data_IF_216148470804
#
_entry.id   IF_216148470804
#
_cell.length_a   1.000
_cell.length_b   1.000
_cell.length_c   1.000
_cell.angle_alpha   90.00
_cell.angle_beta   90.00
_cell.angle_gamma   90.00
#
_symmetry.space_group_name_H-M   'P 1'
#
loop_
_entity.id
_entity.type
_entity.pdbx_description
1 polymer ?
#
# COMPACT_ATOMS: atom_id res chain seq x y z
N UNK A 1 22.96 33.39 0.62
CA UNK A 1 23.23 32.05 0.87
C UNK A 1 21.82 31.16 0.81
N UNK A 2 21.17 30.60 -0.16
CA UNK A 2 20.90 29.20 0.13
C UNK A 2 19.45 28.91 -0.63
N UNK A 3 20.01 27.93 -2.06
CA UNK A 3 19.01 27.85 -3.13
C UNK A 3 18.24 26.39 -3.05
N UNK A 4 17.27 26.57 -3.05
CA UNK A 4 16.31 25.49 -3.18
C UNK A 4 16.10 25.01 -4.32
N UNK A 5 16.60 23.59 -4.33
CA UNK A 5 16.03 23.17 -5.96
C UNK A 5 14.93 22.18 -5.68
N UNK A 6 14.05 21.87 -6.39
CA UNK A 6 13.42 19.79 -6.66
C UNK A 6 12.81 19.92 -7.71
N UNK A 7 13.41 19.13 -8.83
CA UNK A 7 12.47 18.47 -9.56
C UNK A 7 11.51 18.17 -9.79
N UNK A 8 10.60 18.13 -11.01
CA UNK A 8 9.53 17.85 -11.63
C UNK A 8 9.85 16.40 -11.84
N UNK A 9 9.88 15.34 -11.12
CA UNK A 9 10.20 13.89 -11.40
C UNK A 9 8.86 13.12 -11.27
N UNK A 10 7.59 12.95 -12.42
CA UNK A 10 6.65 12.33 -12.46
C UNK A 10 6.99 11.13 -12.75
N UNK A 11 7.01 10.00 -11.99
CA UNK A 11 7.36 8.86 -12.33
C UNK A 11 5.84 8.01 -12.21
N UNK A 12 5.50 7.81 -13.35
CA UNK A 12 3.95 6.56 -13.43
C UNK A 12 5.09 5.07 -13.12
N UNK A 13 4.32 3.75 -12.74
CA UNK A 13 4.97 2.96 -12.70
C UNK A 13 5.08 2.34 -14.42
N UNK A 14 6.46 1.64 -14.72
CA UNK A 14 6.77 0.20 -15.30
C UNK A 14 7.54 1.28 -16.63
N UNK A 15 8.80 1.20 -16.53
CA UNK A 15 9.64 0.82 -17.39
C UNK A 15 10.36 2.26 -18.26
N UNK A 16 11.46 2.24 -17.44
CA UNK A 16 12.31 3.68 -18.67
C UNK A 16 13.76 3.58 -18.52
N UNK A 17 14.23 3.18 -17.43
CA UNK A 17 15.40 3.53 -16.98
C UNK A 17 16.26 4.11 -18.16
N UNK A 18 16.34 3.90 -19.20
CA UNK A 18 17.86 5.09 -20.04
C UNK A 18 17.82 6.40 -20.44
N UNK A 19 16.50 6.53 -20.47
CA UNK A 19 16.40 8.06 -21.48
C UNK A 19 16.63 9.34 -19.56
N UNK A 20 16.76 9.07 -18.54
CA UNK A 20 17.17 9.31 -18.18
C UNK A 20 18.60 10.35 -17.43
N UNK A 21 19.24 9.10 -17.51
CA UNK A 21 20.78 9.50 -17.15
C UNK A 21 21.11 10.35 -18.52
N UNK A 22 20.89 10.25 -19.15
CA UNK A 22 20.84 11.13 -20.84
C UNK A 22 20.77 12.21 -20.30
N UNK A 23 19.62 12.36 -20.12
CA UNK A 23 19.42 14.30 -19.94
C UNK A 23 19.70 14.71 -18.82
N UNK A 24 20.25 13.64 -17.77
CA UNK A 24 21.20 14.16 -16.35
C UNK A 24 22.94 14.82 -17.30
N UNK A 25 23.18 14.25 -18.33
CA UNK A 25 24.14 13.98 -18.85
C UNK A 25 24.47 15.72 -19.72
N UNK A 26 23.25 16.00 -20.62
CA UNK A 26 23.34 16.80 -21.54
C UNK A 26 23.07 18.43 -20.80
N UNK A 27 22.72 18.36 -19.56
CA UNK A 27 22.22 19.07 -18.53
C UNK A 27 23.67 19.69 -17.50
N UNK A 28 24.71 19.03 -17.43
CA UNK A 28 25.71 19.41 -16.53
C UNK A 28 26.92 19.86 -17.97
N UNK A 29 26.38 19.58 -19.48
CA UNK A 29 27.75 20.12 -20.22
C UNK A 29 27.17 21.48 -21.03
N UNK A 30 25.84 21.83 -20.75
CA UNK A 30 25.39 23.36 -20.91
C UNK A 30 25.40 24.18 -20.05
N UNK A 31 25.31 23.91 -18.58
CA UNK A 31 25.52 24.30 -17.42
C UNK A 31 26.84 24.76 -17.34
N UNK A 32 28.25 24.56 -18.23
CA UNK A 32 29.36 24.24 -18.09
C UNK A 32 29.74 25.36 -19.18
N UNK A 33 29.13 25.24 -19.70
CA UNK A 33 29.44 26.15 -20.90
C UNK A 33 28.45 27.78 -21.09
N UNK A 34 27.86 27.88 -20.40
CA UNK A 34 26.81 29.22 -19.94
C UNK A 34 27.86 29.93 -18.37
N UNK A 35 28.27 28.97 -17.86
CA UNK A 35 29.36 29.50 -16.77
C UNK A 35 30.39 30.49 -17.43
N UNK A 36 31.27 29.64 -18.63
CA UNK A 36 32.35 30.33 -19.09
C UNK A 36 31.79 31.41 -19.87
N UNK A 37 30.40 31.35 -20.51
CA UNK A 37 30.30 32.96 -20.98
C UNK A 37 29.86 33.93 -20.54
N UNK A 38 29.55 33.66 -19.15
CA UNK A 38 29.71 34.88 -18.22
C UNK A 38 30.58 35.27 -17.98
N UNK A 39 31.92 35.31 -18.11
CA UNK A 39 32.81 35.73 -17.61
C UNK A 39 33.55 36.52 -18.50
N UNK A 40 32.93 36.76 -20.07
CA UNK A 40 33.32 37.35 -20.61
C UNK A 40 32.48 38.26 -21.40
N UNK A 41 31.48 39.42 -21.17
CA UNK A 41 30.33 40.21 -21.63
C UNK A 41 29.96 41.17 -20.28
N UNK A 42 31.12 41.59 -19.67
CA UNK A 42 31.07 43.08 -19.22
C UNK A 42 31.58 43.73 -19.96
N UNK A 43 30.76 44.60 -21.14
CA UNK A 43 31.22 45.68 -21.80
C UNK A 43 30.60 46.24 -22.99
N UNK A 44 29.76 46.94 -23.08
CA UNK A 44 29.10 47.19 -25.08
C UNK A 44 30.08 48.19 -25.72
N UNK A 45 29.27 48.10 -26.82
CA UNK A 45 29.42 48.61 -27.98
C UNK A 45 29.49 48.17 -29.30
N UNK A 46 28.32 48.73 -30.20
CA UNK A 46 28.28 48.97 -31.97
C UNK A 46 28.65 48.03 -32.84
N UNK A 47 27.71 48.19 -33.75
CA UNK A 47 27.25 47.98 -35.44
C UNK A 47 27.45 47.27 -36.32
N UNK A 48 26.34 47.41 -37.15
CA UNK A 48 26.18 47.28 -38.98
C UNK A 48 26.19 46.44 -39.88
N UNK A 49 25.02 45.23 -40.34
CA UNK A 49 24.86 45.42 -41.66
C UNK A 49 25.53 44.99 -42.91
N UNK A 50 24.59 43.82 -43.25
CA UNK A 50 24.31 43.56 -44.81
C UNK A 50 25.12 42.26 -45.53
N UNK A 51 24.26 41.24 -46.31
CA UNK A 51 23.81 41.16 -47.77
C UNK A 51 25.31 40.45 -48.30
N UNK A 52 24.62 38.74 -49.39
CA UNK A 52 24.54 38.74 -50.29
C UNK A 52 25.19 37.41 -51.08
N UNK A 53 24.46 36.61 -51.24
CA UNK A 53 24.39 35.44 -52.30
C UNK A 53 24.73 35.77 -53.98
N UNK A 54 25.11 34.80 -54.51
CA UNK A 54 24.53 33.15 -54.47
C UNK A 54 25.99 32.46 -55.97
N UNK A 55 25.75 31.16 -56.11
CA UNK A 55 25.43 30.49 -57.28
C UNK A 55 26.62 29.43 -57.37
N UNK A 56 26.09 28.20 -57.88
CA UNK A 56 26.42 27.15 -58.67
C UNK A 56 28.01 26.06 -58.87
N UNK A 57 27.45 24.99 -58.08
CA UNK A 57 28.48 23.86 -59.53
C UNK A 57 28.16 22.14 -58.44
N UNK A 58 27.83 21.04 -59.24
CA UNK A 58 27.39 19.91 -59.52
C UNK A 58 29.06 19.10 -59.23
N UNK A 59 29.57 18.53 -58.60
CA UNK A 59 28.92 16.91 -58.50
C UNK A 59 30.04 16.03 -57.59
N UNK A 60 29.44 15.03 -56.63
CA UNK A 60 29.97 14.03 -55.67
C UNK A 60 30.48 13.91 -54.12
N UNK A 61 29.39 12.96 -53.71
CA UNK A 61 30.01 12.27 -52.47
C UNK A 61 29.70 12.45 -50.71
N UNK A 62 29.11 12.16 -50.33
CA UNK A 62 29.14 11.96 -49.07
C UNK A 62 29.87 12.53 -47.79
N UNK A 63 29.62 13.51 -47.67
CA UNK A 63 29.49 14.10 -45.74
C UNK A 63 28.47 15.40 -45.62
N UNK A 64 28.01 14.62 -44.16
CA UNK A 64 27.53 15.39 -43.21
C UNK A 64 26.94 17.34 -43.62
N UNK A 65 25.89 17.55 -43.55
CA UNK A 65 25.50 18.73 -42.95
C UNK A 65 23.75 18.59 -42.57
N UNK A 66 23.52 19.00 -42.09
CA UNK A 66 21.74 19.76 -41.82
C UNK A 66 21.65 21.37 -41.38
N UNK A 67 21.12 21.87 -42.00
CA UNK A 67 20.81 23.05 -42.04
C UNK A 67 19.79 23.19 -43.13
N UNK A 68 18.44 22.99 -42.87
CA UNK A 68 17.58 24.07 -42.17
C UNK A 68 16.29 24.83 -43.16
N UNK A 69 15.37 24.64 -42.91
CA UNK A 69 14.22 25.26 -43.49
C UNK A 69 12.96 24.52 -42.52
N UNK A 70 12.78 26.00 -41.65
CA UNK A 70 11.92 26.30 -40.86
C UNK A 70 10.57 25.68 -41.10
N UNK A 71 9.75 25.10 -39.88
CA UNK A 71 8.34 25.42 -39.24
C UNK A 71 8.55 25.78 -38.08
N UNK A 72 7.95 27.26 -37.98
CA UNK A 72 7.43 28.21 -36.90
C UNK A 72 6.49 27.03 -35.71
N UNK A 73 7.04 26.99 -35.02
CA UNK A 73 6.76 26.26 -33.72
C UNK A 73 7.76 27.45 -32.22
N UNK A 74 6.55 28.39 -32.40
CA UNK A 74 6.83 29.25 -31.22
C UNK A 74 6.94 28.03 -30.03
N UNK A 75 7.68 28.02 -29.44
CA UNK A 75 8.42 27.31 -28.15
C UNK A 75 7.96 27.61 -26.91
N UNK A 76 6.45 27.54 -26.66
CA UNK A 76 6.18 27.42 -25.11
C UNK A 76 7.02 27.25 -24.24
N UNK A 77 7.91 27.99 -23.56
CA UNK A 77 8.79 28.08 -21.97
C UNK A 77 8.13 26.91 -21.42
N UNK A 78 8.61 26.04 -21.15
CA UNK A 78 8.37 24.69 -20.03
C UNK A 78 8.81 25.85 -18.78
N UNK A 79 7.40 26.20 -18.25
CA UNK A 79 7.70 27.04 -16.95
C UNK A 79 7.85 25.78 -15.68
N UNK A 80 8.33 25.93 -15.25
CA UNK A 80 8.96 25.40 -13.89
C UNK A 80 7.83 25.91 -13.22
N UNK A 81 6.73 25.42 -12.44
CA UNK A 81 5.86 25.67 -11.35
C UNK A 81 6.16 25.15 -10.06
N UNK A 82 5.94 26.07 -8.75
CA UNK A 82 5.99 25.51 -7.33
C UNK A 82 4.28 25.23 -7.23
N UNK A 83 4.02 24.23 -6.95
CA UNK A 83 2.37 23.95 -6.82
C UNK A 83 2.28 24.38 -5.63
N UNK A 84 3.06 25.21 -4.67
CA UNK A 84 2.76 25.35 -2.93
C UNK A 84 2.76 27.11 -3.36
N UNK A 85 3.19 28.07 -4.28
CA UNK A 85 2.96 29.14 -4.05
C UNK A 85 1.47 29.21 -4.96
N UNK A 86 1.08 28.55 -5.34
CA UNK A 86 -0.54 28.74 -6.29
C UNK A 86 -1.32 28.91 -5.43
N UNK A 87 -1.97 30.36 -5.79
CA UNK A 87 -3.33 30.62 -4.90
C UNK A 87 -4.51 30.45 -5.55
N UNK A 88 -4.16 30.37 -6.73
CA UNK A 88 -5.13 30.42 -7.70
C UNK A 88 -5.06 29.27 -8.53
N UNK A 89 -6.40 28.34 -8.93
CA UNK A 89 -5.69 26.98 -10.32
C UNK A 89 -5.36 27.25 -11.06
N UNK A 90 -4.29 26.93 -11.58
CA UNK A 90 -3.34 27.19 -12.90
C UNK A 90 -3.16 25.81 -13.82
N UNK A 91 -3.80 26.60 -15.00
CA UNK A 91 -3.55 25.76 -15.89
C UNK A 91 -2.36 25.35 -16.41
N UNK A 92 -1.55 24.17 -17.02
CA UNK A 92 -0.29 24.38 -17.38
C UNK A 92 -0.66 22.58 -18.51
N UNK A 93 0.79 22.40 -19.06
CA UNK A 93 1.02 21.53 -19.79
C UNK A 93 1.50 19.99 -19.65
N UNK A 94 1.69 19.21 -19.23
CA UNK A 94 2.40 17.40 -19.19
C UNK A 94 1.62 16.87 -19.56
N UNK A 95 2.62 15.86 -20.19
CA UNK A 95 2.66 14.54 -21.00
C UNK A 95 1.67 15.02 -22.19
N UNK A 96 1.73 15.91 -22.67
CA UNK A 96 0.52 16.72 -23.82
C UNK A 96 -1.06 16.38 -23.12
N UNK A 97 -0.69 16.75 -21.97
CA UNK A 97 -2.29 16.92 -21.69
C UNK A 97 -2.55 18.05 -20.75
N UNK A 98 -3.73 18.82 -21.08
CA UNK A 98 -3.73 20.33 -20.16
C UNK A 98 -3.89 19.38 -19.08
N UNK A 99 -3.27 20.60 -17.84
CA UNK A 99 -3.60 19.53 -16.43
C UNK A 99 -3.92 20.93 -15.51
N UNK A 100 -5.04 21.39 -15.02
CA UNK A 100 -5.25 22.02 -13.75
C UNK A 100 -4.84 21.87 -12.59
N UNK A 101 -4.01 22.89 -12.15
CA UNK A 101 -3.17 22.11 -10.92
C UNK A 101 -4.35 23.41 -10.04
N UNK A 102 -4.45 23.11 -9.08
CA UNK A 102 -5.23 23.24 -7.59
C UNK A 102 -4.60 23.96 -6.47
N UNK A 103 -4.60 24.86 -5.94
CA UNK A 103 -3.67 25.39 -4.94
C UNK A 103 -3.97 24.43 -3.79
N UNK A 104 -2.82 24.53 -2.68
CA UNK A 104 -3.14 23.63 -1.55
C UNK A 104 -4.57 23.91 -0.97
N UNK A 105 -5.51 23.25 -0.67
CA UNK A 105 -6.39 23.63 0.09
C UNK A 105 -6.65 23.64 1.48
N UNK A 106 -7.20 24.53 1.97
CA UNK A 106 -7.21 24.85 3.36
C UNK A 106 -8.02 25.23 4.13
N UNK A 107 -8.19 24.07 4.94
CA UNK A 107 -9.72 24.68 5.80
C UNK A 107 -8.83 24.44 7.26
N UNK A 108 -9.52 25.01 8.44
CA UNK A 108 -9.07 24.90 9.90
C UNK A 108 -9.58 23.76 10.49
N UNK A 109 -10.04 22.73 9.74
CA UNK A 109 -10.74 21.62 10.52
C UNK A 109 -9.44 21.07 11.79
N UNK A 110 -10.14 20.81 12.57
CA UNK A 110 -9.96 20.18 14.11
C UNK A 110 -10.18 19.22 14.87
N UNK A 111 -9.74 18.19 15.48
CA UNK A 111 -10.48 17.66 16.64
C UNK A 111 -9.11 16.56 17.38
N UNK A 112 -9.78 16.14 18.52
CA UNK A 112 -9.23 16.32 19.61
C UNK A 112 -7.85 15.06 19.76
N UNK A 113 -7.64 14.15 18.53
CA UNK A 113 -7.05 13.16 18.46
C UNK A 113 -6.00 13.94 17.74
N UNK A 114 -5.63 14.80 16.96
CA UNK A 114 -5.03 15.55 16.11
C UNK A 114 -4.30 15.24 14.31
N UNK A 115 -5.50 14.19 13.65
CA UNK A 115 -5.68 14.12 12.44
C UNK A 115 -6.24 15.08 11.60
N UNK A 116 -7.05 16.04 11.86
CA UNK A 116 -7.76 16.96 10.80
C UNK A 116 -6.49 18.33 10.81
N UNK A 117 -6.87 18.87 9.41
CA UNK A 117 -5.73 20.23 9.14
C UNK A 117 -5.41 19.78 8.14
N UNK A 118 -4.58 20.56 7.50
CA UNK A 118 -3.76 20.79 6.22
C UNK A 118 -3.10 19.80 6.31
N UNK A 119 -2.49 19.31 5.21
CA UNK A 119 -1.86 18.47 4.89
C UNK A 119 -0.99 18.96 3.40
N UNK A 120 0.56 18.86 3.41
CA UNK A 120 1.37 19.11 2.16
C UNK A 120 1.57 17.79 1.77
N UNK A 121 1.34 17.38 0.05
CA UNK A 121 1.89 16.20 -0.23
C UNK A 121 3.56 16.25 -0.63
N UNK A 122 4.39 14.92 -0.28
CA UNK A 122 6.01 15.18 -0.82
C UNK A 122 5.71 14.98 -2.67
N UNK A 123 4.68 14.50 -2.82
CA UNK A 123 4.58 14.58 -4.89
C UNK A 123 3.10 15.03 -4.74
N UNK A 124 2.99 15.53 -5.98
CA UNK A 124 2.19 15.92 -6.84
C UNK A 124 0.76 15.00 -7.10
N UNK A 125 -0.17 14.79 -6.49
CA UNK A 125 -1.23 13.60 -6.89
C UNK A 125 -1.94 14.44 -8.24
N UNK A 126 -2.20 13.26 -8.91
CA UNK A 126 -2.77 13.87 -10.07
C UNK A 126 -4.16 12.86 -9.80
N UNK A 127 -5.49 13.47 -10.37
CA UNK A 127 -6.59 12.84 -10.73
C UNK A 127 -7.30 13.09 -12.62
N UNK A 128 -7.43 11.67 -12.73
CA UNK A 128 -7.83 11.76 -14.18
C UNK A 128 -9.54 12.27 -14.44
N UNK A 129 -10.32 12.71 -15.14
CA UNK A 129 -11.30 12.98 -15.58
C UNK A 129 -11.59 11.87 -16.48
N UNK A 130 -12.44 11.44 -16.16
CA UNK A 130 -12.50 10.06 -16.98
C UNK A 130 -12.84 10.29 -18.08
N UNK A 131 -13.45 11.61 -19.18
CA UNK A 131 -13.52 12.20 -19.93
C UNK A 131 -12.07 13.11 -20.93
N UNK A 132 -11.77 12.20 -21.90
CA UNK A 132 -10.59 13.14 -22.68
C UNK A 132 -10.84 14.21 -23.42
N UNK A 133 -12.35 15.01 -23.72
CA UNK A 133 -12.96 15.91 -24.23
C UNK A 133 -13.10 17.25 -23.23
N UNK A 134 -12.66 17.06 -21.86
CA UNK A 134 -12.81 17.76 -20.80
C UNK A 134 -11.79 19.38 -21.34
N UNK A 135 -11.97 20.12 -21.09
CA UNK A 135 -11.16 21.27 -21.26
C UNK A 135 -9.76 20.67 -20.49
N UNK A 136 -10.05 20.46 -19.29
CA UNK A 136 -8.76 19.63 -18.45
C UNK A 136 -8.96 18.25 -18.21
N UNK A 137 -8.15 17.18 -18.82
CA UNK A 137 -8.28 15.72 -18.68
C UNK A 137 -7.88 15.41 -17.06
N UNK A 138 -6.80 16.34 -16.88
CA UNK A 138 -6.07 15.91 -15.35
C UNK A 138 -6.21 17.02 -14.46
N UNK A 139 -6.36 17.04 -13.43
CA UNK A 139 -5.87 17.81 -12.34
C UNK A 139 -4.84 17.65 -11.34
N UNK A 140 -4.04 18.18 -11.04
CA UNK A 140 -3.23 18.13 -10.36
C UNK A 140 -3.76 19.19 -8.80
N UNK A 141 -2.72 18.02 -7.22
CA UNK A 141 -2.99 18.69 -6.31
C UNK A 141 -1.92 18.60 -5.41
N UNK A 142 -1.60 19.64 -4.36
CA UNK A 142 -0.17 19.85 -3.93
C UNK A 142 -0.45 19.63 -2.22
N UNK A 143 -1.78 19.52 -2.04
CA UNK A 143 -2.19 19.14 -0.72
C UNK A 143 -3.48 19.61 -0.63
N UNK A 144 -3.88 18.96 0.46
CA UNK A 144 -5.53 18.66 1.46
C UNK A 144 -5.55 19.13 2.45
N UNK A 145 -7.07 19.06 2.78
CA UNK A 145 -7.03 19.32 4.21
C UNK A 145 -8.06 17.86 4.62
N UNK A 146 -7.77 17.61 5.80
CA UNK A 146 -8.40 16.25 6.57
C UNK A 146 -9.58 16.69 7.39
N UNK A 147 -10.81 16.38 7.66
CA UNK A 147 -11.49 16.61 8.52
C UNK A 147 -11.81 15.04 8.90
N UNK A 148 -11.26 14.96 10.13
CA UNK A 148 -12.12 13.31 11.02
C UNK A 148 -12.62 13.73 12.12
N UNK A 149 -13.41 12.48 12.39
CA UNK A 149 -14.47 12.73 13.47
C UNK A 149 -14.21 11.34 14.08
N UNK A 150 -13.36 11.66 15.13
CA UNK A 150 -13.02 10.70 16.41
C UNK A 150 -14.22 9.80 16.83
N UNK A 151 -15.29 9.89 16.83
CA UNK A 151 -16.83 8.78 17.33
C UNK A 151 -16.74 8.20 16.04
N UNK A 152 -16.88 8.17 15.11
CA UNK A 152 -17.22 7.40 13.74
C UNK A 152 -16.00 6.96 13.32
N UNK A 153 -14.74 6.90 13.82
CA UNK A 153 -13.41 6.63 13.36
C UNK A 153 -13.30 6.90 11.84
N UNK A 154 -13.98 7.90 10.70
CA UNK A 154 -14.04 8.01 9.96
C UNK A 154 -14.00 9.39 9.58
N UNK A 155 -13.55 10.03 8.24
CA UNK A 155 -13.72 11.53 7.79
C UNK A 155 -13.98 11.50 6.02
N UNK A 156 -13.14 12.43 6.02
CA UNK A 156 -13.08 13.62 4.43
C UNK A 156 -12.21 14.35 4.27
N UNK A 157 -11.31 13.82 3.34
CA UNK A 157 -10.32 14.37 2.11
C UNK A 157 -10.42 15.60 1.60
N UNK A 158 -10.40 16.90 1.77
CA UNK A 158 -10.68 17.84 1.27
C UNK A 158 -10.03 18.12 0.39
N UNK A 159 -9.42 17.99 -1.30
CA UNK A 159 -8.91 18.99 -2.52
C UNK A 159 -9.59 19.94 -3.08
N UNK A 160 -10.35 20.35 -2.81
CA UNK A 160 -11.36 21.42 -2.93
C UNK A 160 -12.34 21.01 -2.60
N UNK A 161 -13.59 22.54 -2.67
CA UNK A 161 -15.02 22.36 -1.79
C UNK A 161 -15.69 21.56 -3.31
N UNK A 162 -15.12 21.25 -4.16
CA UNK A 162 -15.82 20.09 -4.78
C UNK A 162 -15.44 18.71 -4.92
N UNK A 163 -13.91 18.36 -5.16
CA UNK A 163 -13.37 17.41 -4.67
C UNK A 163 -12.75 16.94 -3.61
N UNK A 164 -13.19 15.70 -3.36
CA UNK A 164 -13.25 14.78 -1.86
C UNK A 164 -12.75 13.21 -2.34
N UNK A 165 -12.64 13.35 -0.93
CA UNK A 165 -12.40 11.69 -0.67
C UNK A 165 -12.89 10.89 0.42
N UNK A 166 -13.53 10.10 0.62
CA UNK A 166 -13.28 9.56 2.30
C UNK A 166 -12.30 8.66 2.94
N UNK A 167 -12.58 8.60 3.98
CA UNK A 167 -11.51 7.55 4.61
C UNK A 167 -12.00 7.00 5.81
N UNK A 168 -11.78 5.82 6.21
CA UNK A 168 -12.24 5.09 7.30
C UNK A 168 -11.00 4.46 8.83
N UNK A 169 -11.27 4.38 9.68
CA UNK A 169 -9.89 3.94 10.38
C UNK A 169 -10.46 2.31 10.93
N UNK A 170 -10.33 1.21 10.34
CA UNK A 170 -10.37 0.01 10.68
C UNK A 170 -10.61 -0.13 12.20
N UNK A 171 -11.09 -1.29 12.68
CA UNK A 171 -11.10 -1.12 13.89
C UNK A 171 -10.50 -2.10 14.60
N UNK A 172 -9.14 -2.42 14.11
CA UNK A 172 -8.27 -3.24 14.76
C UNK A 172 -7.05 -2.26 14.88
N UNK A 173 -7.43 -1.35 14.20
CA UNK A 173 -6.41 -0.06 14.60
C UNK A 173 -7.06 1.62 15.75
N UNK A 174 -8.38 1.18 15.64
CA UNK A 174 -8.80 2.10 16.58
C UNK A 174 -8.18 2.56 18.21
N UNK A 175 -7.87 1.29 18.80
CA UNK A 175 -6.83 1.53 19.89
C UNK A 175 -5.31 2.10 19.72
N UNK A 176 -4.58 2.09 18.24
CA UNK A 176 -3.93 3.56 18.16
C UNK A 176 -3.58 4.35 17.73
N UNK A 177 -5.42 4.82 17.64
CA UNK A 177 -5.10 6.23 17.63
C UNK A 177 -5.56 7.36 18.72
N UNK A 178 -6.12 6.41 19.73
CA UNK A 178 -6.07 6.76 21.09
C UNK A 178 -4.38 6.87 21.17
N UNK A 179 -3.70 6.40 21.43
CA UNK A 179 -2.45 6.22 21.65
C UNK A 179 -1.52 7.28 20.25
N UNK A 180 -2.47 8.33 19.62
CA UNK A 180 -1.86 8.96 18.50
C UNK A 180 -0.85 9.11 17.65
N UNK A 181 -1.71 7.09 17.25
CA UNK A 181 -0.95 6.54 15.86
C UNK A 181 -2.30 6.67 14.74
N UNK A 182 -1.82 6.98 13.66
CA UNK A 182 -3.00 6.93 12.41
C UNK A 182 -2.88 6.04 11.49
N UNK A 183 -4.00 5.17 11.37
CA UNK A 183 -3.63 4.08 10.00
C UNK A 183 -5.39 4.37 9.46
N UNK A 184 -5.22 5.19 8.22
CA UNK A 184 -6.27 5.26 7.90
C UNK A 184 -6.27 4.62 6.16
N UNK A 185 -7.53 4.32 5.87
CA UNK A 185 -8.13 3.40 4.63
C UNK A 185 -8.92 4.39 3.94
N UNK A 186 -8.32 4.58 2.31
CA UNK A 186 -8.86 6.01 1.62
C UNK A 186 -10.14 5.25 0.47
N UNK A 187 -11.50 5.63 0.46
CA UNK A 187 -12.50 4.96 -0.34
C UNK A 187 -12.30 4.73 -1.67
N UNK A 188 -12.81 3.90 -2.35
CA UNK A 188 -12.23 4.06 -3.36
C UNK A 188 -13.25 5.00 -4.93
N UNK A 189 -14.30 5.52 -4.92
CA UNK A 189 -15.04 5.72 -5.43
C UNK A 189 -15.10 7.49 -5.66
N UNK A 190 -13.89 8.03 -5.00
CA UNK A 190 -13.69 9.35 -5.34
C UNK A 190 -12.22 9.74 -4.97
N UNK A 191 -11.60 11.01 -5.40
CA UNK A 191 -10.36 11.33 -5.41
C UNK A 191 -9.35 11.02 -6.19
N UNK A 192 -8.15 11.39 -6.09
CA UNK A 192 -6.88 11.11 -6.72
C UNK A 192 -6.74 9.04 -6.92
N UNK A 193 -6.37 8.67 -8.30
CA UNK A 193 -6.31 7.43 -8.34
C UNK A 193 -4.56 7.01 -6.99
N UNK A 194 -4.03 8.13 -6.85
CA UNK A 194 -2.78 7.29 -6.11
C UNK A 194 -3.32 7.14 -4.32
N UNK A 195 -4.49 7.56 -3.96
CA UNK A 195 -5.30 7.24 -2.88
C UNK A 195 -6.42 6.12 -2.87
N UNK A 196 -7.19 6.05 -4.10
CA UNK A 196 -8.01 5.14 -4.29
C UNK A 196 -7.61 3.45 -3.61
N UNK A 197 -8.30 3.07 -2.36
CA UNK A 197 -8.02 1.72 -1.81
C UNK A 197 -6.71 1.34 -1.72
N UNK A 198 -5.82 3.02 -1.22
CA UNK A 198 -4.56 3.18 -0.30
C UNK A 198 -4.50 3.46 1.11
N UNK A 199 -3.85 2.52 1.99
CA UNK A 199 -3.93 3.14 3.21
C UNK A 199 -2.57 3.94 3.71
N UNK A 200 -2.82 4.87 4.50
CA UNK A 200 -1.49 6.12 5.05
C UNK A 200 -1.74 5.47 6.20
N UNK A 201 0.01 5.43 6.67
CA UNK A 201 0.53 4.90 7.82
C UNK A 201 1.14 6.09 8.47
N UNK A 202 1.11 6.53 9.73
CA UNK A 202 1.72 7.58 10.60
C UNK A 202 2.55 7.32 10.59
N UNK A 203 4.21 7.79 9.91
CA UNK A 203 5.33 6.93 10.38
C UNK A 203 6.10 8.13 11.49
N UNK A 204 5.53 9.37 11.74
CA UNK A 204 5.81 10.41 13.37
C UNK A 204 4.68 11.07 13.23
N UNK A 205 4.36 12.15 14.23
CA UNK A 205 3.68 12.62 14.89
C UNK A 205 3.21 13.91 13.13
N UNK A 206 2.31 13.50 12.66
CA UNK A 206 1.50 14.58 11.49
C UNK A 206 2.28 14.38 9.94
N UNK A 207 2.69 13.25 10.16
CA UNK A 207 3.59 12.60 8.74
C UNK A 207 3.04 11.27 9.02
N UNK A 208 2.15 10.79 7.54
CA UNK A 208 1.39 10.09 6.92
C UNK A 208 2.76 9.37 5.52
N UNK A 209 3.12 8.09 5.46
CA UNK A 209 3.29 7.43 4.20
C UNK A 209 2.17 6.62 3.67
N UNK A 210 1.93 6.99 2.22
CA UNK A 210 0.82 6.15 1.82
C UNK A 210 1.26 5.32 0.82
N UNK A 211 1.10 3.88 1.29
CA UNK A 211 1.06 2.80 0.40
C UNK A 211 2.59 2.48 0.48
N UNK A 212 3.18 2.19 1.49
CA UNK A 212 4.50 2.27 1.80
C UNK A 212 4.83 0.57 1.10
N UNK A 213 6.00 0.32 0.90
CA UNK A 213 6.51 -0.91 0.20
C UNK A 213 7.24 -1.96 1.15
N UNK A 214 6.00 -2.14 2.18
CA UNK A 214 6.62 -2.97 3.20
C UNK A 214 6.02 -3.88 3.59
N UNK A 215 6.97 -5.33 3.68
CA UNK A 215 6.05 -7.01 3.27
C UNK A 215 6.60 -8.05 4.32
N UNK A 216 6.37 -8.51 5.15
CA UNK A 216 6.45 -9.29 6.29
C UNK A 216 7.67 -10.50 5.35
N UNK A 217 8.56 -10.15 6.30
CA UNK A 217 10.08 -11.64 5.78
C UNK A 217 9.82 -12.62 6.02
N UNK A 218 9.52 -13.18 4.31
CA UNK A 218 9.42 -15.02 4.51
C UNK A 218 10.16 -15.85 4.99
N UNK A 219 9.25 -16.75 6.13
CA UNK A 219 9.85 -17.16 6.74
C UNK A 219 9.39 -16.98 8.54
N UNK A 220 9.33 -15.83 8.46
CA UNK A 220 9.88 -15.77 9.87
C UNK A 220 8.28 -15.30 10.42
N UNK A 221 8.02 -15.29 12.09
CA UNK A 221 6.40 -14.78 12.48
C UNK A 221 6.01 -13.17 12.71
N UNK A 222 7.51 -13.03 12.82
CA UNK A 222 7.48 -10.91 13.09
C UNK A 222 8.53 -10.64 12.38
N UNK A 223 8.14 -9.24 11.97
CA UNK A 223 9.31 -8.66 10.91
C UNK A 223 8.76 -8.00 9.48
N UNK A 224 8.87 -7.32 9.36
CA UNK A 224 9.06 -6.65 7.97
C UNK A 224 10.35 -5.94 7.39
N UNK A 225 9.92 -5.79 6.09
CA UNK A 225 11.42 -5.24 5.26
C UNK A 225 11.15 -4.80 4.13
N UNK A 226 11.76 -3.42 3.96
CA UNK A 226 11.31 -2.80 2.97
C UNK A 226 12.00 -3.10 1.06
N UNK A 227 10.64 -3.37 0.13
CA UNK A 227 11.30 -3.79 -0.88
C UNK A 227 11.02 -2.99 -1.80
N UNK A 228 11.13 -1.59 -1.60
CA UNK A 228 10.72 -0.35 -2.73
C UNK A 228 12.08 0.41 -2.90
N UNK A 229 11.95 0.93 -4.05
CA UNK A 229 12.98 2.19 -4.24
C UNK A 229 12.55 3.09 -3.08
N UNK A 230 13.55 4.50 -3.35
CA UNK A 230 13.15 6.07 -3.03
C UNK A 230 12.08 6.41 -3.41
N UNK A 231 11.39 6.02 -3.94
CA UNK A 231 9.97 6.82 -4.46
C UNK A 231 8.89 6.41 -3.66
N UNK A 232 7.97 7.70 -2.41
CA UNK A 232 6.96 7.15 -1.92
C UNK A 232 6.43 8.55 -1.60
N UNK A 233 4.75 8.96 -1.26
CA UNK A 233 4.37 9.96 -1.10
C UNK A 233 4.10 9.89 0.47
N UNK A 234 4.69 10.82 1.08
CA UNK A 234 4.45 11.30 2.13
C UNK A 234 3.21 12.67 2.33
N UNK A 235 2.73 12.82 3.44
CA UNK A 235 1.74 13.70 3.43
C UNK A 235 1.91 14.12 4.66
N UNK A 236 2.62 15.73 5.28
CA UNK A 236 2.49 16.26 6.28
C UNK A 236 2.06 17.66 6.28
N UNK A 237 2.04 17.69 7.58
CA UNK A 237 1.50 19.61 8.69
C UNK A 237 2.78 20.66 7.93
N UNK A 238 3.65 19.88 7.78
CA UNK A 238 4.95 21.33 7.60
C UNK A 238 5.70 20.22 6.14
N UNK A 239 5.92 21.30 5.71
CA UNK A 239 6.63 21.35 4.60
C UNK A 239 7.96 21.05 3.75
N UNK A 240 8.63 21.70 5.01
CA UNK A 240 9.76 22.05 5.16
C UNK A 240 10.40 20.42 5.47
N UNK A 241 9.43 20.22 6.94
CA UNK A 241 9.85 18.82 7.47
C UNK A 241 9.88 17.72 6.43
N UNK A 242 8.42 17.74 5.37
CA UNK A 242 8.45 16.79 4.44
C UNK A 242 9.47 16.46 3.50
N UNK A 243 9.98 18.00 2.96
CA UNK A 243 11.24 18.00 2.04
C UNK A 243 12.32 17.57 2.85
N UNK A 244 12.98 17.88 4.04
CA UNK A 244 13.82 16.79 4.56
C UNK A 244 13.78 15.69 4.91
N UNK A 245 12.52 15.27 4.87
CA UNK A 245 12.69 13.19 5.35
C UNK A 245 12.33 12.73 3.44
N UNK A 246 12.14 13.62 2.49
CA UNK A 246 13.04 13.32 1.16
C UNK A 246 14.40 12.85 0.79
N UNK A 247 14.99 13.67 1.62
CA UNK A 247 16.68 13.75 2.06
C UNK A 247 17.10 12.45 2.38
N UNK A 248 16.24 12.14 3.13
CA UNK A 248 16.80 11.04 4.51
C UNK A 248 16.02 9.83 4.06
N UNK A 249 16.22 9.45 2.86
CA UNK A 249 15.20 8.10 2.94
C UNK A 249 15.55 6.65 3.53
N UNK A 250 16.52 6.29 3.96
CA UNK A 250 16.97 5.35 5.00
C UNK A 250 16.38 5.74 6.30
N UNK A 251 16.09 7.11 6.70
CA UNK A 251 15.08 7.09 8.07
C UNK A 251 13.91 7.00 7.67
N UNK A 252 13.01 7.10 6.80
CA UNK A 252 11.48 6.78 5.85
C UNK A 252 11.45 5.53 6.18
N UNK A 253 12.23 4.48 5.06
CA UNK A 253 12.31 3.31 5.03
C UNK A 253 12.49 2.33 6.45
N UNK A 254 13.78 3.01 7.71
CA UNK A 254 13.68 2.26 8.89
C UNK A 254 12.46 2.18 9.45
N UNK A 255 12.00 3.53 9.24
CA UNK A 255 10.92 4.38 10.59
C UNK A 255 9.43 3.21 10.52
N UNK A 256 9.21 3.53 8.42
CA UNK A 256 7.81 2.27 7.98
C UNK A 256 8.03 0.68 8.69
N UNK A 257 9.37 0.47 8.16
CA UNK A 257 9.66 -1.09 9.17
C UNK A 257 9.32 -1.02 10.49
N UNK A 258 9.51 -0.61 11.25
CA UNK A 258 9.51 0.12 12.54
C UNK A 258 7.80 0.10 12.85
N UNK A 259 6.90 0.94 12.38
CA UNK A 259 5.52 1.16 12.57
C UNK A 259 4.93 -0.54 11.84
N UNK A 260 5.57 -1.16 10.97
CA UNK A 260 4.36 -2.26 10.24
C UNK A 260 4.89 -3.47 11.35
N UNK A 261 6.27 -3.53 11.95
CA UNK A 261 6.65 -4.36 12.99
C UNK A 261 5.91 -4.19 14.09
N UNK A 262 5.55 -2.66 14.50
CA UNK A 262 4.90 -2.72 15.53
C UNK A 262 3.20 -3.14 15.29
N UNK A 263 2.31 -2.51 14.66
CA UNK A 263 1.53 -3.14 13.92
C UNK A 263 0.97 -4.64 13.77
N UNK A 264 2.02 -5.40 13.25
CA UNK A 264 1.91 -6.55 13.46
C UNK A 264 2.06 -7.38 14.39
N UNK A 265 2.43 -6.64 16.03
CA UNK A 265 2.77 -7.30 17.27
C UNK A 265 1.49 -6.69 17.88
N UNK A 266 0.58 -5.64 17.67
CA UNK A 266 -0.86 -5.21 18.12
C UNK A 266 -1.63 -5.99 17.72
N UNK A 267 -1.47 -6.96 15.82
CA UNK A 267 -1.90 -7.67 15.63
C UNK A 267 -2.58 -8.72 16.46
N UNK A 268 -1.14 -9.23 16.78
CA UNK A 268 -1.08 -10.77 16.89
C UNK A 268 -2.07 -10.24 19.22
N UNK A 269 -1.56 -9.64 19.57
CA UNK A 269 -2.04 -9.43 20.20
C UNK A 269 -3.20 -8.93 20.89
N UNK A 270 -4.03 -8.42 19.94
CA UNK A 270 -5.18 -8.17 20.21
C UNK A 270 -5.67 -9.49 19.38
N UNK A 271 -5.40 -10.40 18.57
CA UNK A 271 -5.77 -11.51 18.03
C UNK A 271 -5.78 -12.77 19.57
N UNK A 272 -4.94 -12.79 20.70
CA UNK A 272 -4.62 -13.50 21.26
C UNK A 272 -5.68 -12.98 22.81
N UNK A 273 -5.60 -11.63 22.68
CA UNK A 273 -7.28 -11.00 23.54
C UNK A 273 -8.22 -11.56 23.24
N UNK A 274 -8.91 -11.23 22.27
CA UNK A 274 -10.18 -11.68 21.31
C UNK A 274 -10.21 -12.98 21.07
N UNK A 275 -9.38 -13.96 21.87
CA UNK A 275 -9.32 -15.20 20.77
C UNK A 275 -10.64 -15.80 21.80
N UNK A 276 -11.52 -16.59 20.67
CA UNK A 276 -13.01 -16.84 21.00
C UNK A 276 -12.41 -18.49 21.83
N UNK A 277 -13.88 -18.42 22.92
CA UNK A 277 -13.92 -19.65 23.80
C UNK A 277 -13.46 -21.20 22.81
N UNK A 278 -13.20 -22.10 23.62
CA UNK A 278 -13.31 -22.97 22.98
C UNK A 278 -14.62 -23.53 22.45
N UNK A 279 -14.68 -24.28 21.16
CA UNK A 279 -16.20 -24.95 21.16
C UNK A 279 -16.48 -25.98 22.37
N UNK A 280 -17.64 -26.16 22.69
CA UNK A 280 -18.38 -26.84 23.53
C UNK A 280 -18.08 -28.64 23.09
N UNK A 281 -17.71 -29.28 23.81
CA UNK A 281 -17.31 -30.44 23.77
C UNK A 281 -18.72 -31.40 23.47
N UNK A 282 -19.17 -32.51 22.63
CA UNK A 282 -19.94 -32.84 21.99
C UNK A 282 -20.02 -34.56 22.90
N UNK A 283 -20.04 -35.55 21.94
CA UNK A 283 -19.89 -36.62 22.75
C UNK A 283 -18.77 -37.16 23.45
N UNK A 284 -18.78 -38.10 23.63
CA UNK A 284 -17.33 -38.24 24.28
C UNK A 284 -16.97 -39.94 23.42
N UNK A 285 -15.95 -40.11 22.68
CA UNK A 285 -15.32 -41.20 22.60
C UNK A 285 -13.86 -41.11 22.21
N UNK A 286 -13.22 -41.82 22.99
CA UNK A 286 -11.56 -41.54 23.42
C UNK A 286 -11.34 -42.58 22.06
N UNK A 287 -11.65 -43.51 21.39
CA UNK A 287 -11.34 -44.20 20.51
C UNK A 287 -11.45 -43.36 19.07
N UNK A 288 -12.43 -42.48 18.55
CA UNK A 288 -12.53 -41.86 17.48
C UNK A 288 -11.32 -40.42 17.74
N UNK A 289 -11.39 -39.54 19.03
CA UNK A 289 -10.73 -38.65 19.52
C UNK A 289 -9.27 -38.59 19.38
N UNK A 290 -8.77 -40.20 19.72
CA UNK A 290 -6.98 -40.81 19.14
C UNK A 290 -6.94 -41.00 17.78
N UNK A 291 -7.72 -41.37 17.16
CA UNK A 291 -8.09 -41.48 15.35
C UNK A 291 -7.84 -40.09 14.59
N UNK A 292 -8.40 -39.54 15.40
CA UNK A 292 -8.28 -37.87 15.18
C UNK A 292 -7.03 -37.43 15.25
N UNK A 293 -6.79 -37.11 16.38
CA UNK A 293 -5.09 -36.67 16.81
C UNK A 293 -3.95 -37.46 16.17
N UNK A 294 -4.39 -38.77 15.60
CA UNK A 294 -3.73 -39.67 14.55
C UNK A 294 -3.37 -38.92 13.54
N UNK A 295 -4.46 -38.63 12.55
CA UNK A 295 -4.97 -37.85 11.18
C UNK A 295 -4.00 -36.57 11.39
N UNK A 296 -4.37 -36.13 12.20
CA UNK A 296 -4.04 -34.25 11.96
C UNK A 296 -2.56 -34.21 12.17
N UNK A 297 -1.82 -35.55 13.19
CA UNK A 297 -0.48 -35.21 13.28
C UNK A 297 0.04 -35.69 11.80
N UNK A 298 -0.07 -36.51 11.03
CA UNK A 298 -0.05 -37.04 10.18
C UNK A 298 -0.03 -36.04 9.25
N UNK A 299 -1.08 -35.55 9.01
CA UNK A 299 -1.18 -33.69 7.95
C UNK A 299 -0.31 -32.71 8.45
N UNK A 300 -0.03 -32.71 9.35
CA UNK A 300 0.55 -31.60 10.40
C UNK A 300 2.14 -31.89 9.94
N UNK A 301 2.41 -33.06 10.30
CA UNK A 301 3.79 -33.51 9.53
C UNK A 301 4.26 -33.67 7.54
N UNK A 302 3.22 -34.01 7.60
CA UNK A 302 3.19 -33.92 5.54
C UNK A 302 3.13 -32.33 5.26
N UNK A 303 2.92 -31.39 5.99
CA UNK A 303 2.53 -30.38 5.46
C UNK A 303 3.36 -29.30 6.17
N UNK A 304 3.85 -29.66 7.30
CA UNK A 304 5.47 -29.06 7.69
C UNK A 304 4.76 -27.91 8.71
N UNK A 305 3.42 -28.35 9.65
CA UNK A 305 3.14 -27.21 10.29
C UNK A 305 3.87 -26.71 11.08
N UNK A 306 4.23 -25.40 11.75
CA UNK A 306 4.72 -24.67 12.85
C UNK A 306 4.14 -25.42 14.23
N UNK A 307 2.96 -25.46 14.06
CA UNK A 307 1.96 -25.77 15.20
C UNK A 307 2.53 -27.13 15.23
N UNK A 308 1.94 -27.54 16.71
CA UNK A 308 1.98 -28.82 17.02
C UNK A 308 0.68 -29.38 17.80
N UNK A 309 0.16 -29.96 17.29
CA UNK A 309 -0.98 -31.15 17.28
C UNK A 309 -0.93 -31.63 19.05
N UNK A 310 -1.77 -31.18 19.91
CA UNK A 310 -1.38 -31.11 21.21
C UNK A 310 -2.75 -32.83 21.58
N UNK A 311 -3.70 -32.39 21.68
CA UNK A 311 -4.87 -33.06 22.00
C UNK A 311 -6.30 -32.90 20.95
N UNK A 312 -6.96 -33.66 20.26
CA UNK A 312 -8.28 -33.62 19.77
C UNK A 312 -9.92 -34.02 20.87
N UNK A 313 -10.94 -33.21 20.41
CA UNK A 313 -11.97 -33.56 20.94
C UNK A 313 -13.30 -33.60 19.98
N UNK A 314 -13.93 -34.13 20.35
CA UNK A 314 -15.09 -34.67 19.53
C UNK A 314 -16.15 -32.90 19.99
N UNK A 315 -16.54 -32.68 19.13
CA UNK A 315 -17.48 -31.07 18.88
C UNK A 315 -19.06 -31.36 18.88
N UNK A 316 -19.40 -32.98 17.72
CA UNK A 316 -20.82 -33.01 17.21
C UNK A 316 -21.17 -33.66 18.73
N UNK A 317 -22.99 -33.55 18.95
CA UNK A 317 -23.07 -33.94 19.82
C UNK A 317 -23.46 -36.07 19.31
N UNK A 318 -23.42 -36.26 17.76
CA UNK A 318 -23.61 -37.56 17.55
C UNK A 318 -23.05 -37.42 15.93
N UNK A 319 -23.20 -38.43 15.64
CA UNK A 319 -22.64 -38.94 13.97
C UNK A 319 -23.62 -38.07 12.94
N UNK A 320 -23.56 -37.11 12.16
CA UNK A 320 -24.13 -37.28 11.31
C UNK A 320 -23.52 -37.97 9.81
N UNK A 321 -25.63 -38.57 9.74
CA UNK A 321 -25.33 -40.04 8.37
C UNK A 321 -25.13 -39.38 7.38
N UNK A 322 -24.67 -39.80 6.27
CA UNK A 322 -24.67 -39.27 4.80
C UNK A 322 -25.27 -40.32 4.18
N UNK A 323 -26.15 -40.24 3.34
CA UNK A 323 -26.99 -41.29 2.62
C UNK A 323 -27.25 -40.86 0.87
N UNK A 324 -27.06 -41.42 0.42
CA UNK A 324 -27.54 -41.55 -1.16
C UNK A 324 -28.82 -40.91 -1.54
N UNK A 325 -28.81 -39.63 -2.37
CA UNK A 325 -29.78 -38.96 -2.31
C UNK A 325 -30.90 -39.28 -3.00
N UNK A 326 -31.08 -40.10 -3.74
CA UNK A 326 -32.15 -41.37 -4.35
C UNK A 326 -32.09 -42.56 -3.82
N UNK A 327 -31.44 -43.43 -3.39
CA UNK A 327 -31.70 -44.61 -2.52
C UNK A 327 -31.85 -44.23 -0.89
N UNK A 328 -31.67 -43.67 -0.42
CA UNK A 328 -31.76 -43.55 1.00
C UNK A 328 -30.57 -43.89 1.55
N UNK A 329 -29.65 -44.86 0.90
CA UNK A 329 -28.85 -45.92 1.78
C UNK A 329 -27.78 -45.34 2.61
N UNK A 330 -27.11 -45.59 3.90
CA UNK A 330 -25.96 -44.92 4.11
C UNK A 330 -24.60 -44.88 3.66
N UNK A 331 -24.27 -43.86 3.21
CA UNK A 331 -23.29 -43.72 2.69
C UNK A 331 -21.51 -44.00 3.70
N UNK A 332 -21.64 -43.14 4.52
CA UNK A 332 -20.52 -42.94 5.54
C UNK A 332 -21.68 -41.80 6.81
N UNK A 333 -21.17 -41.81 7.87
CA UNK A 333 -21.23 -41.33 9.03
C UNK A 333 -19.91 -40.05 9.26
N UNK A 334 -20.31 -38.84 9.55
CA UNK A 334 -18.69 -38.02 10.01
C UNK A 334 -19.34 -36.97 10.83
N UNK A 335 -18.38 -36.95 11.80
CA UNK A 335 -18.51 -35.83 13.10
C UNK A 335 -17.53 -34.49 12.84
N UNK A 336 -17.33 -33.61 13.43
CA UNK A 336 -16.64 -32.84 13.92
C UNK A 336 -15.19 -32.72 15.27
N UNK A 337 -14.40 -32.95 15.11
CA UNK A 337 -13.52 -32.43 16.22
C UNK A 337 -12.79 -31.06 16.23
N UNK A 338 -12.41 -31.09 17.26
CA UNK A 338 -11.74 -29.62 17.09
C UNK A 338 -9.92 -30.54 17.67
N UNK A 339 -9.54 -29.56 17.19
CA UNK A 339 -7.91 -29.91 17.64
C UNK A 339 -7.31 -28.67 18.28
N UNK A 340 -6.38 -29.03 18.88
CA UNK A 340 -5.66 -27.97 19.69
C UNK A 340 -4.00 -27.83 19.68
N UNK A 341 -3.25 -27.23 19.20
CA UNK A 341 -2.02 -26.99 18.50
C UNK A 341 -1.12 -25.85 19.59
N UNK A 342 -0.19 -26.37 19.99
CA UNK A 342 1.01 -25.57 20.63
C UNK A 342 1.57 -24.76 19.48
N UNK A 343 1.64 -23.43 19.69
CA UNK A 343 2.63 -22.82 18.48
C UNK A 343 4.22 -22.75 18.79
N UNK A 344 5.21 -22.48 17.79
CA UNK A 344 6.62 -22.31 18.84
C UNK A 344 6.61 -21.30 19.94
N UNK A 345 6.27 -20.17 19.97
CA UNK A 345 6.21 -19.14 20.53
C UNK A 345 5.72 -19.07 22.16
N UNK A 346 4.71 -20.77 22.16
CA UNK A 346 3.81 -20.94 23.12
C UNK A 346 2.74 -20.77 23.30
N UNK A 347 1.80 -19.98 22.55
CA UNK A 347 0.72 -20.01 22.52
C UNK A 347 -0.14 -21.26 22.43
N UNK A 348 -1.46 -21.16 21.92
CA UNK A 348 -2.46 -22.20 21.60
C UNK A 348 -3.51 -21.32 20.48
N UNK A 349 -3.47 -22.27 19.90
CA UNK A 349 -4.20 -22.36 18.42
C UNK A 349 -5.11 -23.22 18.40
N UNK A 350 -6.16 -23.55 17.76
CA UNK A 350 -7.39 -24.42 17.43
C UNK A 350 -7.78 -24.64 16.06
N UNK A 351 -8.42 -25.79 15.54
CA UNK A 351 -8.71 -25.79 14.32
C UNK A 351 -9.87 -27.05 14.02
N UNK A 352 -10.93 -27.08 13.75
CA UNK A 352 -11.76 -27.59 13.48
C UNK A 352 -11.58 -28.70 12.51
N UNK A 353 -11.64 -30.29 12.37
CA UNK A 353 -11.56 -31.31 11.41
C UNK A 353 -12.60 -32.06 11.27
N UNK A 354 -13.11 -32.39 10.29
CA UNK A 354 -14.03 -33.72 9.82
C UNK A 354 -13.14 -35.37 9.88
N UNK A 355 -14.08 -36.03 10.62
CA UNK A 355 -13.58 -37.38 10.72
C UNK A 355 -14.62 -38.20 9.94
N UNK A 356 -14.65 -39.07 8.73
CA UNK A 356 -16.09 -40.17 8.97
C UNK A 356 -15.45 -41.31 8.77
N UNK A 357 -16.48 -42.36 9.10
CA UNK A 357 -16.64 -43.85 8.85
C UNK A 357 -17.21 -44.07 7.40
N UNK A 358 -16.89 -45.07 6.63
CA UNK A 358 -17.72 -45.50 5.70
C UNK A 358 -18.68 -46.60 5.76
N UNK A 359 -19.43 -46.59 5.17
CA UNK A 359 -20.68 -47.97 5.36
C UNK A 359 -20.51 -49.29 4.71
N UNK A 360 -20.32 -49.91 5.03
CA UNK A 360 -19.99 -51.08 4.22
C UNK A 360 -20.82 -52.10 4.03
N UNK A 361 -22.13 -51.90 4.07
CA UNK A 361 -23.24 -52.90 4.06
C UNK A 361 -23.87 -53.22 5.09
N UNK A 362 -22.90 -53.43 6.43
CA UNK A 362 -23.18 -54.06 7.45
C UNK A 362 -23.05 -53.10 8.73
N UNK A 363 -22.49 -52.24 8.90
CA UNK A 363 -21.69 -51.28 9.55
C UNK A 363 -21.13 -50.31 9.32
N UNK A 364 -20.18 -49.10 10.07
CA UNK A 364 -19.38 -48.79 9.79
C UNK A 364 -17.65 -48.99 10.24
N UNK A 365 -17.11 -48.75 8.81
CA UNK A 365 -15.59 -49.33 8.89
C UNK A 365 -14.75 -48.57 9.61
N UNK A 366 -13.45 -48.27 9.70
CA UNK A 366 -12.23 -47.88 9.88
C UNK A 366 -12.79 -46.08 9.58
N UNK A 367 -12.00 -45.35 10.84
CA UNK A 367 -11.78 -43.66 10.55
C UNK A 367 -11.41 -43.06 9.79
N UNK A 368 -11.56 -42.21 8.74
CA UNK A 368 -10.67 -41.57 8.42
C UNK A 368 -10.78 -39.88 8.06
N UNK A 369 -9.91 -39.39 7.89
CA UNK A 369 -9.78 -37.64 7.75
C UNK A 369 -10.50 -37.06 6.58
N UNK A 370 -11.34 -36.30 6.66
CA UNK A 370 -12.29 -36.26 5.58
C UNK A 370 -11.59 -34.68 5.34
N UNK A 371 -11.49 -33.39 6.19
CA UNK A 371 -11.44 -32.12 5.57
C UNK A 371 -11.14 -31.22 6.90
N UNK A 372 -10.33 -30.11 6.96
CA UNK A 372 -10.70 -29.31 8.05
C UNK A 372 -11.16 -28.13 7.51
N UNK A 373 -12.10 -27.35 8.42
CA UNK A 373 -12.45 -26.24 7.90
C UNK A 373 -11.91 -24.95 7.75
N UNK A 374 -10.17 -25.44 7.84
CA UNK A 374 -9.22 -23.76 7.33
C UNK A 374 -9.74 -22.35 8.37
N UNK A 375 -10.12 -22.64 8.99
CA UNK A 375 -10.16 -21.50 10.23
C UNK A 375 -9.25 -22.28 11.21
N UNK A 376 -8.33 -21.09 11.23
CA UNK A 376 -7.37 -21.42 12.36
C UNK A 376 -7.64 -19.89 13.46
N UNK A 377 -7.99 -20.38 14.88
CA UNK A 377 -8.00 -19.41 15.85
C UNK A 377 -6.85 -19.57 17.10
N UNK A 378 -6.59 -18.49 17.59
CA UNK A 378 -5.81 -18.70 19.05
C UNK A 378 -6.73 -18.77 19.80
N UNK A 379 -6.00 -19.28 20.95
CA UNK A 379 -7.18 -20.17 22.08
C UNK A 379 -6.09 -19.49 23.43
N UNK A 380 -7.30 -19.23 24.12
CA UNK A 380 -6.54 -18.86 25.49
C UNK A 380 -5.88 -19.59 26.15
N UNK A 381 -4.82 -19.34 27.10
CA UNK A 381 -4.02 -20.29 27.38
C UNK A 381 -4.30 -20.83 28.34
N UNK A 382 -4.91 -20.56 29.48
CA UNK A 382 -6.00 -20.93 30.37
C UNK A 382 -7.21 -21.91 29.93
N UNK A 383 -7.59 -21.74 29.22
CA UNK A 383 -8.74 -22.15 28.19
C UNK A 383 -8.22 -23.50 27.95
N UNK A 384 -6.74 -23.37 26.48
CA UNK A 384 -6.17 -24.80 26.21
C UNK A 384 -6.61 -25.94 26.14
N UNK A 385 -6.33 -26.00 27.78
CA UNK A 385 -6.57 -27.91 28.21
C UNK A 385 -8.20 -28.08 28.81
N UNK A 386 -9.17 -27.29 28.62
CA UNK A 386 -10.26 -27.56 29.12
C UNK A 386 -11.24 -28.92 28.72
N UNK A 387 -10.97 -29.65 27.58
CA UNK A 387 -11.25 -30.71 27.46
C UNK A 387 -10.08 -31.99 27.17
N UNK A 388 -8.84 -31.23 27.71
CA UNK A 388 -7.74 -32.31 27.57
C UNK A 388 -8.20 -33.80 28.59
N UNK A 389 -8.64 -34.12 28.65
CA UNK A 389 -9.09 -35.46 29.39
C UNK A 389 -9.87 -36.67 28.65
#
# INVERSE_FOLDING_TARGET
MKRIYLLLCAGVMLGYQSAEAQFMKKLKNVAKKELNKKMDKNDPETSTKTSSQPVSGHEGTYENSTTNESADAEGAEEATINLYEITEPYPFVYNRNKVKAWPVYKKDFTDEKGLSGTYYLSAVMFDQVGNHFSEFPLYAYGGFSLEYDPKAYSGTMHLSDEAKNHFVILEEYRELVDRGTFIIEFANFAGPEAMKMKRAYAIEKDVLIVAPPVVPIKGQELGNEWVGGDQYLLMGRDLEHIQNLLQTPEYVKKRSVEVFDMLQLHLKEQNLANAPALPARGMKDVGIEADGLKFIKERAAYYKWKEQPVYAYIQSNDWNIITHALTGVPLRRELKLIAVMKTPDGNYKREGFFIAQKYNGSGYGKSYMLMNDQRIYYVKKEEAFKYKN
#
